data_IF_658309177135
#
_entry.id   IF_658309177135
#
_cell.length_a   1.000
_cell.length_b   1.000
_cell.length_c   1.000
_cell.angle_alpha   90.00
_cell.angle_beta   90.00
_cell.angle_gamma   90.00
#
_symmetry.space_group_name_H-M   'P 1'
#
loop_
_entity.id
_entity.type
_entity.pdbx_description
1 polymer ?
#
# COMPACT_ATOMS: atom_id res chain seq x y z
N UNK A 1 16.04 41.73 -29.90
CA UNK A 1 15.19 40.80 -29.22
C UNK A 1 13.82 41.26 -28.39
N UNK A 2 12.45 40.88 -28.90
CA UNK A 2 11.24 41.83 -28.55
C UNK A 2 10.87 41.17 -27.07
N UNK A 3 10.82 41.61 -26.27
CA UNK A 3 11.04 41.31 -24.92
C UNK A 3 9.29 41.13 -24.50
N UNK A 4 8.36 40.14 -24.64
CA UNK A 4 6.97 39.58 -24.17
C UNK A 4 6.59 40.29 -23.01
N UNK A 5 5.48 40.95 -22.76
CA UNK A 5 5.32 41.66 -21.26
C UNK A 5 4.38 40.75 -20.84
N UNK A 6 4.90 39.80 -20.34
CA UNK A 6 3.80 38.89 -19.50
C UNK A 6 2.65 39.49 -18.45
N UNK A 7 1.36 39.12 -18.83
CA UNK A 7 0.36 39.39 -17.76
C UNK A 7 -0.59 38.07 -17.89
N UNK A 8 -1.39 38.50 -17.04
CA UNK A 8 -2.62 37.09 -16.43
C UNK A 8 -3.39 36.60 -18.02
N UNK A 9 -3.74 38.23 -18.56
CA UNK A 9 -4.60 37.93 -19.82
C UNK A 9 -3.55 37.24 -21.59
N UNK A 10 -2.25 37.69 -21.23
CA UNK A 10 -1.24 37.05 -22.13
C UNK A 10 -1.10 35.80 -21.88
N UNK A 11 -1.02 35.48 -20.74
CA UNK A 11 -0.92 34.12 -20.07
C UNK A 11 -2.06 33.28 -20.88
N UNK A 12 -3.40 33.14 -20.45
CA UNK A 12 -4.62 32.59 -20.62
C UNK A 12 -4.62 32.78 -22.55
N UNK A 13 -4.53 33.95 -23.01
CA UNK A 13 -4.41 33.81 -24.59
C UNK A 13 -3.78 32.78 -25.50
N UNK A 14 -2.37 33.02 -24.27
CA UNK A 14 -1.40 31.90 -25.33
C UNK A 14 -1.88 30.62 -25.04
N UNK A 15 -2.11 30.05 -23.83
CA UNK A 15 -2.53 28.85 -23.58
C UNK A 15 -3.44 28.14 -24.31
N UNK A 16 -4.82 29.12 -24.68
CA UNK A 16 -5.75 28.88 -25.56
C UNK A 16 -5.28 28.75 -27.01
N UNK A 17 -4.59 29.53 -27.56
CA UNK A 17 -3.80 29.57 -28.54
C UNK A 17 -3.42 28.39 -28.68
N UNK A 18 -2.35 27.55 -27.74
CA UNK A 18 -1.95 26.17 -27.81
C UNK A 18 -2.71 25.36 -28.37
N UNK A 19 -3.59 25.48 -27.65
CA UNK A 19 -5.09 24.50 -27.32
C UNK A 19 -6.01 24.22 -29.00
N UNK A 20 -6.07 25.72 -29.17
CA UNK A 20 -6.56 25.68 -30.62
C UNK A 20 -5.62 24.96 -31.71
N UNK A 21 -4.29 25.45 -31.48
CA UNK A 21 -3.12 24.64 -32.42
C UNK A 21 -3.21 23.22 -32.31
N UNK A 22 -3.76 22.56 -31.31
CA UNK A 22 -3.69 21.22 -31.06
C UNK A 22 -2.57 20.48 -30.29
N UNK A 23 -2.07 21.56 -29.80
CA UNK A 23 -0.66 21.88 -29.09
C UNK A 23 -1.23 20.55 -27.88
N UNK A 24 -0.20 19.43 -26.98
CA UNK A 24 -0.18 18.87 -26.14
C UNK A 24 0.14 19.74 -24.92
N UNK A 25 -0.91 20.51 -23.84
CA UNK A 25 -0.84 20.91 -22.68
C UNK A 25 -0.48 20.05 -21.65
N UNK A 26 -0.13 18.90 -21.62
CA UNK A 26 0.52 18.28 -20.76
C UNK A 26 1.67 18.96 -20.17
N UNK A 27 1.99 19.37 -18.81
CA UNK A 27 2.92 20.30 -18.52
C UNK A 27 4.26 19.73 -18.95
N UNK A 28 4.91 18.24 -18.96
CA UNK A 28 5.71 17.88 -19.35
C UNK A 28 6.13 18.68 -20.92
N UNK A 29 5.36 18.47 -21.59
CA UNK A 29 5.43 19.07 -23.25
C UNK A 29 5.65 20.53 -23.22
N UNK A 30 4.76 21.20 -22.61
CA UNK A 30 4.62 22.44 -22.91
C UNK A 30 6.05 23.15 -22.05
N UNK A 31 6.34 22.25 -20.76
CA UNK A 31 7.99 22.85 -20.10
C UNK A 31 9.01 22.86 -21.26
N UNK A 32 9.02 21.31 -21.78
CA UNK A 32 10.26 21.63 -22.81
C UNK A 32 9.87 22.33 -24.44
N UNK A 33 9.18 22.82 -24.81
CA UNK A 33 8.68 23.73 -26.39
C UNK A 33 8.41 24.89 -25.62
N UNK A 34 7.93 25.33 -24.14
CA UNK A 34 7.33 26.84 -24.22
C UNK A 34 7.41 26.80 -22.47
N UNK A 35 9.00 26.93 -21.94
CA UNK A 35 9.53 27.23 -21.15
C UNK A 35 8.93 28.82 -20.37
N UNK A 36 9.67 29.35 -20.90
CA UNK A 36 8.42 30.91 -20.51
C UNK A 36 7.13 31.52 -20.35
N UNK A 37 6.44 30.47 -21.08
CA UNK A 37 4.97 30.97 -20.60
C UNK A 37 4.52 29.64 -19.40
N UNK A 38 5.60 28.96 -19.49
CA UNK A 38 5.15 27.82 -18.27
C UNK A 38 5.22 28.90 -16.57
N UNK A 39 6.69 29.55 -17.07
CA UNK A 39 7.31 30.10 -16.28
C UNK A 39 6.17 31.23 -15.23
N UNK A 40 5.24 31.90 -16.74
CA UNK A 40 4.94 32.95 -16.71
C UNK A 40 3.62 32.68 -15.94
N UNK A 41 3.00 31.44 -16.11
CA UNK A 41 2.16 30.90 -15.69
C UNK A 41 2.40 30.51 -14.42
N UNK A 42 2.93 30.05 -14.00
CA UNK A 42 3.38 29.67 -12.36
C UNK A 42 3.11 30.90 -11.39
N UNK A 43 4.25 32.24 -11.96
CA UNK A 43 4.55 33.61 -11.56
C UNK A 43 2.99 34.20 -11.25
N UNK A 44 1.95 34.02 -12.28
CA UNK A 44 0.70 34.69 -12.43
C UNK A 44 -0.28 33.47 -11.64
N UNK A 45 -0.38 32.60 -12.14
CA UNK A 45 -1.65 31.73 -11.44
C UNK A 45 -1.43 30.84 -10.36
N UNK A 46 -0.13 30.49 -10.12
CA UNK A 46 0.77 29.47 -8.95
C UNK A 46 1.49 28.10 -9.56
N UNK A 47 0.32 28.10 -10.77
CA UNK A 47 0.64 26.41 -11.08
C UNK A 47 0.40 26.60 -12.68
N UNK A 48 0.83 26.13 -13.85
CA UNK A 48 0.52 25.86 -15.02
C UNK A 48 -0.92 25.43 -14.47
N UNK A 49 -1.39 24.26 -14.36
CA UNK A 49 -2.77 23.43 -14.42
C UNK A 49 -3.48 24.42 -13.61
N UNK A 50 -3.22 25.66 -12.60
CA UNK A 50 -4.27 26.66 -12.37
C UNK A 50 -4.05 27.60 -13.63
N UNK A 51 -3.43 27.77 -14.82
CA UNK A 51 -3.34 28.76 -15.40
C UNK A 51 -4.43 28.23 -16.10
N UNK A 52 -3.93 26.97 -17.09
CA UNK A 52 -4.63 26.40 -18.11
C UNK A 52 -6.54 26.04 -17.55
N UNK A 53 -6.52 25.76 -16.19
CA UNK A 53 -8.13 25.92 -15.72
C UNK A 53 -8.87 27.51 -15.94
N UNK A 54 -8.15 28.53 -15.56
CA UNK A 54 -8.11 29.84 -15.79
C UNK A 54 -8.44 30.77 -17.41
N UNK A 55 -8.09 29.81 -18.24
CA UNK A 55 -8.19 29.54 -19.55
C UNK A 55 -9.36 29.27 -20.10
N UNK A 56 -10.03 28.35 -18.92
CA UNK A 56 -11.08 27.50 -19.93
C UNK A 56 -11.00 25.78 -20.03
N UNK A 57 -9.78 25.18 -19.81
CA UNK A 57 -9.62 24.30 -19.99
C UNK A 57 -9.71 23.54 -18.87
N UNK A 58 -10.02 22.98 -18.89
CA UNK A 58 -9.88 21.52 -18.31
C UNK A 58 -8.91 20.77 -17.56
N UNK A 59 -8.18 21.09 -17.20
CA UNK A 59 -6.35 20.49 -16.96
C UNK A 59 -6.64 19.24 -16.00
N UNK A 60 -7.62 18.83 -15.33
CA UNK A 60 -7.47 17.46 -14.86
C UNK A 60 -7.97 16.47 -15.70
N UNK A 61 -8.85 16.79 -16.79
CA UNK A 61 -9.16 16.37 -17.80
C UNK A 61 -7.85 15.49 -18.65
N UNK A 62 -6.69 16.82 -19.03
CA UNK A 62 -5.65 16.21 -19.79
C UNK A 62 -4.96 15.13 -18.82
N UNK A 63 -5.10 15.64 -17.58
CA UNK A 63 -3.83 15.05 -16.74
C UNK A 63 -4.70 13.64 -16.64
N UNK A 64 -5.47 13.23 -16.70
CA UNK A 64 -6.02 11.49 -16.72
C UNK A 64 -5.52 11.00 -18.10
N UNK A 65 -6.31 11.69 -18.96
CA UNK A 65 -6.12 11.27 -20.38
C UNK A 65 -4.42 10.75 -20.68
N UNK A 66 -3.63 11.41 -19.99
CA UNK A 66 -2.13 11.13 -20.04
C UNK A 66 -1.72 9.94 -19.11
N UNK A 67 -2.51 10.09 -18.13
CA UNK A 67 -2.07 8.90 -17.24
C UNK A 67 -2.99 7.48 -17.60
N UNK A 68 -4.26 7.77 -18.28
CA UNK A 68 -4.20 6.33 -18.88
C UNK A 68 -3.54 6.00 -20.53
N UNK A 69 -3.26 7.06 -21.16
CA UNK A 69 -2.43 6.85 -22.25
C UNK A 69 -1.22 5.96 -21.82
N UNK A 70 -0.51 6.35 -20.62
CA UNK A 70 0.94 5.89 -19.79
C UNK A 70 0.14 4.26 -19.70
N UNK A 71 -1.08 4.04 -18.88
CA UNK A 71 -1.40 3.09 -18.93
C UNK A 71 -1.60 2.12 -19.86
N UNK A 72 -1.58 1.83 -20.89
CA UNK A 72 -2.27 1.63 -21.70
C UNK A 72 -0.77 0.93 -22.30
N UNK A 73 0.40 1.89 -22.32
CA UNK A 73 1.16 2.12 -23.31
C UNK A 73 2.45 0.86 -22.17
N UNK A 74 2.37 0.84 -20.33
CA UNK A 74 2.55 -0.07 -20.06
C UNK A 74 1.77 -1.22 -19.73
N UNK A 75 1.48 -2.39 -20.74
CA UNK A 75 0.80 -3.58 -20.14
C UNK A 75 1.71 -5.05 -20.08
N UNK A 76 1.70 -4.62 -18.83
CA UNK A 76 2.36 -5.88 -18.15
C UNK A 76 0.96 -6.41 -17.67
N UNK A 77 0.21 -5.67 -17.11
CA UNK A 77 -0.86 -6.75 -16.49
C UNK A 77 -2.15 -5.75 -17.54
N UNK A 78 -3.42 -6.33 -17.34
CA UNK A 78 -4.54 -6.51 -18.18
C UNK A 78 -5.66 -7.13 -16.63
N UNK A 79 -6.91 -7.00 -16.76
CA UNK A 79 -8.07 -7.72 -15.94
C UNK A 79 -7.63 -9.59 -15.97
N UNK A 80 -7.48 -9.71 -17.43
CA UNK A 80 -7.43 -11.01 -17.87
C UNK A 80 -6.01 -11.75 -17.17
N UNK A 81 -4.77 -11.07 -17.55
CA UNK A 81 -3.50 -11.11 -17.20
C UNK A 81 -3.65 -11.49 -15.26
N UNK A 82 -3.97 -10.60 -14.51
CA UNK A 82 -4.35 -10.52 -13.26
C UNK A 82 -5.31 -12.07 -12.62
N UNK A 83 -6.59 -12.21 -13.88
CA UNK A 83 -7.23 -13.49 -13.06
C UNK A 83 -6.60 -14.89 -13.56
N UNK A 84 -6.14 -14.48 -14.34
CA UNK A 84 -4.95 -15.92 -14.84
C UNK A 84 -3.98 -16.08 -13.96
N UNK A 85 -3.43 -14.97 -13.09
CA UNK A 85 -2.30 -15.06 -12.21
C UNK A 85 -3.36 -15.65 -10.74
N UNK A 86 -4.13 -15.37 -10.58
CA UNK A 86 -4.74 -15.49 -9.50
C UNK A 86 -5.35 -16.94 -9.73
N UNK A 87 -5.82 -17.56 -11.29
CA UNK A 87 -6.40 -19.06 -11.28
C UNK A 87 -5.04 -19.69 -11.00
N UNK A 88 -3.73 -19.63 -11.50
CA UNK A 88 -2.30 -20.32 -10.89
C UNK A 88 -2.26 -20.98 -9.65
N UNK A 89 -2.95 -19.36 -8.98
CA UNK A 89 -2.22 -19.26 -7.24
C UNK A 89 -3.39 -20.29 -6.52
N UNK A 90 -4.51 -20.83 -7.53
CA UNK A 90 -5.29 -21.51 -6.69
C UNK A 90 -5.10 -22.80 -7.53
N UNK A 91 -4.46 -23.01 -8.69
CA UNK A 91 -3.99 -24.54 -8.80
C UNK A 91 -2.98 -25.01 -8.43
N UNK A 92 -1.64 -24.25 -7.84
CA UNK A 92 -0.61 -24.26 -7.36
C UNK A 92 -0.80 -24.51 -5.59
N UNK A 93 -2.38 -24.70 -5.31
CA UNK A 93 -2.69 -24.28 -3.67
C UNK A 93 -2.22 -23.27 -2.94
N UNK A 94 -1.60 -22.32 -3.62
CA UNK A 94 -0.83 -21.99 -2.53
C UNK A 94 -2.19 -20.83 -1.73
N UNK A 95 -1.66 -20.34 -0.61
CA UNK A 95 -2.56 -19.29 -0.05
C UNK A 95 -2.86 -17.91 -0.15
N UNK A 96 -4.40 -17.81 -0.63
CA UNK A 96 -4.50 -16.44 -1.34
C UNK A 96 -4.89 -15.37 -0.44
N UNK A 97 -4.13 -15.09 0.83
CA UNK A 97 -4.33 -14.33 2.09
C UNK A 97 -3.55 -13.14 1.61
N UNK A 98 -4.32 -11.91 1.55
CA UNK A 98 -3.37 -10.88 0.81
C UNK A 98 -2.30 -10.50 1.31
N UNK A 99 -1.98 -10.65 2.73
CA UNK A 99 -0.14 -11.16 3.35
C UNK A 99 0.77 -11.80 2.53
N UNK A 100 0.45 -13.07 2.21
CA UNK A 100 0.97 -14.40 1.72
C UNK A 100 1.05 -13.50 0.16
N UNK A 101 0.22 -13.22 -0.68
CA UNK A 101 0.04 -12.80 -2.06
C UNK A 101 1.05 -11.65 -2.29
N UNK A 102 1.00 -10.36 -1.26
CA UNK A 102 1.41 -9.86 -1.45
C UNK A 102 3.29 -9.78 -1.48
N UNK A 103 3.76 -10.58 -0.24
CA UNK A 103 4.93 -11.15 0.10
C UNK A 103 5.34 -12.14 -1.32
N UNK A 104 4.93 -12.98 -1.48
CA UNK A 104 5.50 -13.91 -2.76
C UNK A 104 5.17 -13.34 -4.06
N UNK A 105 4.01 -12.85 -4.77
CA UNK A 105 3.65 -12.57 -5.30
C UNK A 105 3.34 -10.85 -5.69
N UNK A 106 4.60 -9.88 -5.35
CA UNK A 106 4.39 -8.43 -4.95
C UNK A 106 3.57 -7.64 -6.30
N UNK A 107 3.81 -8.24 -7.44
CA UNK A 107 3.98 -7.81 -8.96
C UNK A 107 1.83 -7.89 -8.93
N UNK A 108 1.82 -9.16 -9.09
CA UNK A 108 0.66 -9.30 -9.65
C UNK A 108 -0.42 -8.87 -7.78
N UNK A 109 0.06 -8.73 -7.04
CA UNK A 109 -0.65 -8.01 -5.73
C UNK A 109 -0.95 -6.34 -6.28
N UNK A 110 -0.05 -5.87 -6.57
CA UNK A 110 0.39 -4.41 -6.70
C UNK A 110 -0.76 -4.09 -7.79
N UNK A 111 -0.58 -4.88 -8.71
CA UNK A 111 -1.59 -4.98 -10.38
C UNK A 111 -3.22 -5.14 -9.09
N UNK A 112 -3.70 -6.07 -8.88
CA UNK A 112 -4.96 -6.44 -8.46
C UNK A 112 -5.45 -5.06 -7.50
N UNK A 113 -4.71 -4.38 -6.73
CA UNK A 113 -5.21 -3.75 -5.60
C UNK A 113 -4.74 -2.35 -6.67
N UNK A 114 -4.69 -1.86 -7.83
CA UNK A 114 -4.84 -0.81 -8.01
C UNK A 114 -5.81 -0.54 -8.53
N UNK A 115 -6.60 1.08 -8.65
CA UNK A 115 -8.11 1.19 -9.22
C UNK A 115 -7.58 0.87 -10.33
N UNK A 116 -7.20 1.27 -11.47
CA UNK A 116 -6.98 0.95 -12.58
C UNK A 116 -7.74 -0.76 -12.60
N UNK A 117 -7.88 -1.32 -12.21
CA UNK A 117 -8.18 -2.99 -12.38
C UNK A 117 -9.39 -3.35 -11.45
N UNK A 118 -9.02 -4.01 -10.45
CA UNK A 118 -10.36 -4.26 -8.93
C UNK A 118 -10.22 -3.16 -7.85
N UNK A 119 -8.89 -2.98 -7.75
CA UNK A 119 -8.95 -1.77 -6.59
C UNK A 119 -8.50 -2.36 -5.43
N UNK A 120 -9.30 -3.40 -5.14
CA UNK A 120 -8.56 -4.31 -4.15
C UNK A 120 -8.28 -5.76 -4.30
N UNK A 121 -7.49 -6.33 -3.43
CA UNK A 121 -7.42 -7.66 -3.44
C UNK A 121 -8.98 -8.45 -3.25
N UNK A 122 -9.54 -8.08 -2.48
CA UNK A 122 -10.93 -8.59 -1.99
C UNK A 122 -11.36 -8.68 -3.47
N UNK A 123 -11.57 -7.71 -3.77
CA UNK A 123 -12.81 -7.32 -5.00
C UNK A 123 -12.33 -8.33 -6.39
N UNK A 124 -10.69 -8.55 -6.34
CA UNK A 124 -10.28 -9.33 -7.50
C UNK A 124 -10.89 -10.80 -7.07
N UNK A 125 -11.07 -11.34 -5.92
CA UNK A 125 -11.22 -12.30 -5.87
C UNK A 125 -12.44 -12.67 -5.42
N UNK A 126 -13.40 -11.81 -5.60
CA UNK A 126 -15.40 -11.63 -5.63
C UNK A 126 -15.25 -11.61 -6.92
N UNK A 127 -14.89 -10.85 -7.92
CA UNK A 127 -14.93 -11.08 -9.45
C UNK A 127 -15.00 -12.41 -9.84
N UNK A 128 -13.88 -13.37 -9.37
CA UNK A 128 -14.12 -14.89 -9.35
C UNK A 128 -14.93 -16.03 -8.69
N UNK A 129 -15.95 -15.45 -8.28
CA UNK A 129 -16.97 -16.03 -7.25
C UNK A 129 -16.10 -16.25 -6.02
N UNK A 130 -14.94 -15.85 -5.88
CA UNK A 130 -14.03 -16.70 -4.20
C UNK A 130 -14.81 -15.78 -3.45
N UNK A 131 -15.23 -16.19 -2.11
CA UNK A 131 -15.60 -15.57 -0.80
C UNK A 131 -14.00 -15.73 -0.21
N UNK A 132 -13.35 -14.16 0.43
CA UNK A 132 -11.95 -13.68 0.66
C UNK A 132 -12.22 -14.15 2.65
N UNK A 133 -13.32 -14.08 2.93
CA UNK A 133 -13.76 -14.50 4.40
C UNK A 133 -13.70 -15.82 4.58
N UNK A 134 -14.13 -16.69 3.72
CA UNK A 134 -14.09 -18.22 3.41
C UNK A 134 -12.32 -18.51 3.45
N UNK A 135 -11.46 -17.95 2.39
CA UNK A 135 -10.37 -18.42 2.19
C UNK A 135 -9.08 -17.76 4.28
N UNK A 136 -10.02 -17.12 4.49
CA UNK A 136 -9.00 -16.41 5.56
C UNK A 136 -9.81 -17.32 6.55
N UNK A 137 -10.47 -17.60 6.67
CA UNK A 137 -10.87 -18.63 7.78
C UNK A 137 -10.33 -19.79 7.79
N UNK A 138 -9.73 -20.65 6.69
CA UNK A 138 -9.29 -21.67 6.05
C UNK A 138 -7.44 -21.90 6.27
N UNK A 139 -7.21 -20.18 6.56
CA UNK A 139 -5.80 -20.27 6.08
C UNK A 139 -5.69 -20.51 8.07
N UNK A 140 -6.55 -19.93 8.73
CA UNK A 140 -6.70 -19.61 10.06
C UNK A 140 -6.85 -21.32 11.10
N UNK A 141 -7.52 -21.94 10.14
CA UNK A 141 -7.62 -23.39 10.89
C UNK A 141 -6.10 -24.42 10.34
N UNK A 142 -5.59 -24.14 8.93
CA UNK A 142 -4.46 -24.82 8.61
C UNK A 142 -2.52 -24.64 9.09
N UNK A 143 -3.09 -22.99 10.16
CA UNK A 143 -2.02 -22.65 10.45
C UNK A 143 -1.86 -22.75 11.38
N UNK A 144 -0.65 -23.56 12.29
CA UNK A 144 -0.24 -24.15 13.09
C UNK A 144 0.35 -23.21 14.16
N UNK A 145 0.37 -21.82 14.37
CA UNK A 145 0.54 -20.68 14.32
C UNK A 145 0.11 -20.26 15.50
N UNK A 146 0.30 -19.86 16.86
CA UNK A 146 -0.35 -19.32 17.91
C UNK A 146 -0.96 -18.24 17.68
N UNK A 147 -2.58 -18.21 17.94
CA UNK A 147 -4.10 -17.23 17.60
C UNK A 147 -2.74 -15.79 18.06
N UNK A 148 -1.72 -15.37 18.70
CA UNK A 148 -1.63 -14.18 18.91
C UNK A 148 0.12 -13.80 19.61
N UNK A 149 0.87 -13.89 17.88
CA UNK A 149 2.41 -14.13 18.11
C UNK A 149 3.09 -12.79 18.62
N UNK A 150 2.10 -11.87 18.59
CA UNK A 150 2.69 -10.17 18.77
C UNK A 150 2.55 -9.95 20.35
N UNK A 151 1.24 -10.85 21.19
CA UNK A 151 1.34 -10.74 22.70
C UNK A 151 2.38 -11.79 23.00
N UNK A 152 2.53 -12.94 22.51
CA UNK A 152 3.58 -13.86 22.94
C UNK A 152 4.86 -12.98 23.13
N UNK A 153 5.01 -12.72 21.73
CA UNK A 153 6.68 -11.93 21.53
C UNK A 153 6.53 -10.39 23.26
N UNK A 154 5.70 -9.79 23.33
CA UNK A 154 5.90 -8.62 23.90
C UNK A 154 5.62 -9.23 25.67
N UNK A 155 5.12 -10.87 25.66
CA UNK A 155 5.16 -11.46 26.86
C UNK A 155 6.93 -11.85 27.42
N UNK A 156 7.51 -12.67 26.33
CA UNK A 156 8.58 -13.01 26.19
C UNK A 156 9.68 -11.85 26.38
N UNK A 157 9.70 -10.58 26.07
CA UNK A 157 10.45 -9.47 25.95
C UNK A 157 10.37 -8.80 27.03
N UNK A 158 9.27 -8.68 27.96
CA UNK A 158 9.14 -8.26 28.95
C UNK A 158 9.94 -9.37 30.07
N UNK A 159 9.59 -10.66 30.05
CA UNK A 159 10.09 -11.81 30.78
C UNK A 159 11.66 -11.87 30.76
N UNK A 160 12.33 -11.63 29.84
CA UNK A 160 13.34 -10.90 29.37
C UNK A 160 14.27 -10.28 29.97
N UNK A 161 13.45 -9.21 30.09
CA UNK A 161 13.80 -7.56 30.64
C UNK A 161 14.04 -7.83 32.34
N UNK A 162 12.80 -8.73 32.85
CA UNK A 162 12.68 -9.18 34.07
C UNK A 162 13.72 -9.86 34.53
N UNK A 163 14.14 -10.97 33.63
CA UNK A 163 15.29 -12.24 34.05
C UNK A 163 16.62 -11.49 34.29
N UNK A 164 16.73 -10.55 33.51
CA UNK A 164 18.15 -9.63 33.50
C UNK A 164 18.40 -9.02 34.81
N UNK A 165 17.68 -8.74 35.95
CA UNK A 165 16.92 -8.16 37.41
C UNK A 165 17.19 -9.04 38.66
N UNK A 166 16.39 -10.48 38.00
CA UNK A 166 15.39 -11.30 38.88
C UNK A 166 15.81 -12.57 38.65
N UNK A 167 16.30 -13.63 39.29
CA UNK A 167 16.62 -15.00 39.54
C UNK A 167 15.25 -15.64 38.98
N UNK A 168 14.67 -16.67 38.25
CA UNK A 168 13.48 -17.67 37.81
C UNK A 168 12.24 -17.51 39.04
N UNK A 169 11.67 -16.86 38.74
CA UNK A 169 10.64 -16.62 40.23
C UNK A 169 9.03 -17.34 40.18
N UNK A 170 9.07 -17.95 40.57
CA UNK A 170 7.53 -19.02 40.89
C UNK A 170 6.20 -18.68 40.52
N UNK A 171 5.54 -18.80 39.76
CA UNK A 171 4.24 -18.39 39.17
C UNK A 171 3.27 -18.08 40.56
N UNK A 172 3.16 -17.86 41.58
CA UNK A 172 2.90 -17.51 42.74
C UNK A 172 3.28 -16.28 43.12
N UNK A 173 4.43 -15.93 43.02
CA UNK A 173 5.00 -14.88 43.45
C UNK A 173 5.28 -13.73 42.29
N UNK A 174 4.82 -14.43 40.74
CA UNK A 174 4.61 -13.50 39.78
C UNK A 174 3.34 -12.78 39.54
N UNK A 175 2.19 -13.78 40.37
CA UNK A 175 0.80 -13.22 40.07
C UNK A 175 1.08 -12.06 40.90
N UNK A 176 1.38 -12.28 42.56
CA UNK A 176 0.93 -11.61 43.60
C UNK A 176 2.10 -9.93 43.05
N UNK A 177 3.20 -10.39 42.38
CA UNK A 177 4.36 -8.84 41.59
C UNK A 177 3.77 -8.09 40.77
N UNK A 178 3.49 -9.56 39.60
CA UNK A 178 3.29 -8.64 38.35
C UNK A 178 1.84 -9.32 37.81
N UNK A 179 0.87 -8.86 38.21
CA UNK A 179 -0.87 -9.73 37.98
C UNK A 179 -0.82 -9.68 36.48
N UNK A 180 -0.78 -8.54 35.63
CA UNK A 180 -1.28 -8.78 34.29
C UNK A 180 -0.26 -8.45 33.58
N UNK A 181 0.98 -8.86 33.92
CA UNK A 181 1.82 -9.78 33.09
C UNK A 181 1.60 -11.42 33.20
N UNK A 182 1.58 -11.80 34.54
CA UNK A 182 0.69 -13.31 35.27
C UNK A 182 -0.06 -13.45 33.98
N UNK A 183 -1.59 -12.67 34.00
CA UNK A 183 -2.01 -13.04 33.42
C UNK A 183 -2.10 -13.21 32.11
N UNK A 184 -1.76 -12.07 31.04
CA UNK A 184 -1.14 -12.06 29.68
C UNK A 184 -0.50 -13.35 29.37
N UNK A 185 0.78 -14.09 30.41
CA UNK A 185 1.51 -14.84 30.20
C UNK A 185 0.61 -16.54 30.09
N UNK A 186 -0.36 -16.46 31.09
CA UNK A 186 -1.16 -17.57 30.98
C UNK A 186 -2.40 -17.67 30.29
N UNK A 187 -3.09 -16.44 29.41
CA UNK A 187 -3.72 -16.55 28.31
C UNK A 187 -3.07 -16.96 27.23
N UNK A 188 -1.48 -16.82 27.27
CA UNK A 188 -1.09 -16.72 25.91
C UNK A 188 -0.20 -18.22 25.45
N UNK A 189 0.79 -18.25 27.07
CA UNK A 189 1.08 -19.62 26.93
C UNK A 189 0.43 -21.29 27.57
N UNK A 190 -0.40 -20.84 28.18
CA UNK A 190 -1.05 -21.95 29.12
C UNK A 190 -0.80 -22.10 30.49
N UNK A 191 0.30 -21.67 30.64
CA UNK A 191 1.30 -21.38 31.80
C UNK A 191 2.14 -20.25 31.83
N UNK A 192 2.73 -19.78 33.50
CA UNK A 192 3.98 -19.18 33.80
C UNK A 192 4.73 -19.59 33.44
N UNK A 193 5.16 -21.05 33.92
CA UNK A 193 6.48 -21.47 33.49
C UNK A 193 6.62 -21.83 32.08
N UNK A 194 5.31 -21.67 31.14
CA UNK A 194 5.55 -22.33 29.57
C UNK A 194 6.45 -20.89 29.19
N UNK A 195 6.00 -19.86 29.61
CA UNK A 195 6.37 -18.24 28.98
C UNK A 195 7.45 -18.20 29.43
N UNK A 196 8.45 -18.67 30.53
CA UNK A 196 9.42 -18.88 31.20
C UNK A 196 10.71 -19.39 30.39
N UNK A 197 10.35 -20.99 30.02
CA UNK A 197 10.66 -21.64 29.08
C UNK A 197 10.62 -21.35 27.41
N UNK A 198 9.19 -20.88 27.03
CA UNK A 198 9.87 -19.68 26.01
C UNK A 198 10.52 -18.78 25.39
N UNK A 199 11.11 -17.79 26.79
CA UNK A 199 12.15 -17.09 26.86
C UNK A 199 13.54 -16.66 27.17
N UNK A 200 13.42 -17.78 28.07
CA UNK A 200 15.32 -18.32 28.48
C UNK A 200 15.26 -20.42 28.25
N UNK A 201 14.57 -20.67 27.63
CA UNK A 201 14.86 -22.04 27.51
C UNK A 201 15.80 -22.59 26.40
N UNK A 202 16.49 -23.68 25.83
CA UNK A 202 16.99 -23.65 25.21
C UNK A 202 16.76 -23.16 23.99
N UNK A 203 17.35 -22.99 22.85
CA UNK A 203 16.65 -23.40 21.69
C UNK A 203 17.05 -24.33 20.64
N UNK A 204 15.86 -25.20 20.97
CA UNK A 204 16.06 -26.49 19.91
C UNK A 204 16.67 -25.48 18.52
N UNK A 205 17.90 -26.14 17.85
CA UNK A 205 18.16 -26.22 16.43
C UNK A 205 17.21 -26.71 15.38
#
# INVERSE_FOLDING_TARGET
>A
MVTQRWSRDVVTRDIQRLAQDGQDLRHSEVTENHQKLVSAAVRYFGSWGAAVTAAGIDYSDIRRRSQDARSGKVTKWSLETISTGIKELIDSGECLAAATVRNNHPALFSAAVSPRYYGSWRAALTAQGLDYDSILTQNRSSSTAPRDARGMRTVVRRLRVLGKSVQPMPGSTAHNKYPKLYERAVAHFGSWEAAIEAAFGPKLD
#
